data_IF_892499592204
#
_entry.id   IF_892499592204
#
_cell.length_a   1.000
_cell.length_b   1.000
_cell.length_c   1.000
_cell.angle_alpha   90.00
_cell.angle_beta   90.00
_cell.angle_gamma   90.00
#
_symmetry.space_group_name_H-M   'P 1'
#
loop_
_entity.id
_entity.type
_entity.pdbx_description
1 polymer ?
#
# COMPACT_ATOMS: atom_id res chain seq x y z
N UNK A 1 17.17 1.36 7.37
CA UNK A 1 15.99 2.88 7.91
C UNK A 1 15.91 2.62 9.09
N UNK A 2 15.37 3.69 9.70
CA UNK A 2 15.18 3.79 11.24
C UNK A 2 14.33 3.48 12.20
N UNK A 3 14.43 3.13 13.21
CA UNK A 3 12.88 2.02 13.62
C UNK A 3 12.30 2.31 13.97
N UNK A 4 12.06 3.34 14.21
CA UNK A 4 10.84 4.55 14.53
C UNK A 4 9.85 4.42 12.88
N UNK A 5 10.62 4.58 11.81
CA UNK A 5 10.10 4.35 10.57
C UNK A 5 9.70 3.37 10.65
N UNK A 6 10.59 1.74 10.85
CA UNK A 6 9.70 0.80 10.72
C UNK A 6 8.40 0.52 11.28
N UNK A 7 8.50 0.46 12.12
CA UNK A 7 7.49 0.07 13.10
C UNK A 7 6.07 0.40 12.96
N UNK A 8 6.81 2.08 12.73
CA UNK A 8 4.96 3.29 12.35
C UNK A 8 4.43 2.45 11.41
N UNK A 9 5.40 2.05 9.98
CA UNK A 9 4.90 1.71 9.07
C UNK A 9 4.58 -0.02 9.03
N UNK A 10 5.26 -0.84 9.75
CA UNK A 10 4.69 -1.99 9.98
C UNK A 10 3.22 -1.85 10.76
N UNK A 11 2.90 -1.14 12.12
CA UNK A 11 1.45 -1.42 12.68
C UNK A 11 0.56 -0.24 11.57
N UNK A 12 1.16 0.47 11.00
CA UNK A 12 -0.35 0.47 10.13
C UNK A 12 -0.67 -0.50 9.20
N UNK A 13 0.07 -0.83 8.86
CA UNK A 13 -0.31 -2.02 8.13
C UNK A 13 -0.68 -3.57 8.00
N UNK A 14 -0.31 -3.88 9.20
CA UNK A 14 -0.66 -5.08 10.41
C UNK A 14 -2.07 -4.55 10.68
N UNK A 15 -2.39 -3.51 11.20
CA UNK A 15 -3.73 -2.84 11.34
C UNK A 15 -4.97 -2.71 10.38
N UNK A 16 -4.06 -2.27 9.22
CA UNK A 16 -4.83 -2.52 7.69
C UNK A 16 -5.31 -3.56 7.22
N UNK A 17 -4.50 -4.57 7.59
CA UNK A 17 -4.28 -6.37 7.21
C UNK A 17 -5.19 -7.10 8.34
N UNK A 18 -5.45 -6.56 9.37
CA UNK A 18 -6.33 -7.21 10.74
C UNK A 18 -7.58 -6.70 10.40
N UNK A 19 -7.95 -5.52 10.38
CA UNK A 19 -9.28 -4.67 10.00
C UNK A 19 -10.24 -5.51 8.66
N UNK A 20 -9.57 -5.43 7.78
CA UNK A 20 -9.60 -6.48 6.51
C UNK A 20 -9.89 -7.76 6.45
N UNK A 21 -9.07 -8.46 7.11
CA UNK A 21 -8.93 -9.48 7.68
C UNK A 21 -10.37 -10.18 8.39
N UNK A 22 -10.52 -8.62 9.76
CA UNK A 22 -12.27 -9.17 10.58
C UNK A 22 -13.43 -9.16 9.46
N UNK A 23 -13.00 -7.55 8.67
CA UNK A 23 -14.38 -7.45 8.08
C UNK A 23 -14.52 -9.06 6.83
N UNK A 24 -13.28 -9.24 5.72
CA UNK A 24 -13.91 -10.39 5.06
C UNK A 24 -14.51 -11.50 5.97
N UNK A 25 -13.79 -11.76 7.22
CA UNK A 25 -14.23 -13.05 7.87
C UNK A 25 -15.79 -12.83 8.22
N UNK A 26 -16.14 -11.80 8.88
CA UNK A 26 -17.44 -11.59 9.04
C UNK A 26 -18.17 -11.18 7.83
N UNK A 27 -18.20 -10.84 6.80
CA UNK A 27 -18.82 -10.73 5.18
C UNK A 27 -19.00 -12.52 4.67
N UNK A 28 -18.13 -12.94 4.84
CA UNK A 28 -18.21 -14.47 4.89
C UNK A 28 -18.78 -15.41 5.62
N UNK A 29 -18.56 -15.19 6.83
CA UNK A 29 -19.38 -15.98 7.84
C UNK A 29 -20.83 -16.08 7.88
N UNK A 30 -21.28 -14.84 7.56
CA UNK A 30 -22.81 -15.33 6.98
C UNK A 30 -23.86 -15.04 8.27
N UNK A 31 -23.68 -14.48 9.75
CA UNK A 31 -24.52 -14.63 10.53
C UNK A 31 -25.41 -13.18 10.77
N UNK A 32 -25.88 -13.07 9.74
CA UNK A 32 -26.98 -11.53 8.94
C UNK A 32 -26.92 -11.08 8.09
N UNK A 33 -27.68 -11.27 7.22
CA UNK A 33 -28.18 -10.69 5.36
C UNK A 33 -27.41 -9.62 5.84
N UNK A 34 -26.16 -9.43 5.79
CA UNK A 34 -25.61 -7.84 4.77
C UNK A 34 -26.44 -6.60 4.51
N UNK A 35 -26.69 -5.74 5.02
CA UNK A 35 -27.62 -4.93 4.46
C UNK A 35 -26.74 -4.08 3.10
N UNK A 36 -26.51 -4.45 2.23
CA UNK A 36 -25.65 -3.64 0.89
C UNK A 36 -26.16 -2.47 0.56
N UNK A 37 -27.45 -2.25 1.16
CA UNK A 37 -27.92 -0.40 0.91
C UNK A 37 -26.91 0.53 1.71
N UNK A 38 -26.15 -0.72 3.04
CA UNK A 38 -25.12 0.15 3.50
C UNK A 38 -24.18 0.76 3.07
N UNK A 39 -23.62 1.64 2.84
CA UNK A 39 -22.21 2.63 2.22
C UNK A 39 -21.16 1.96 2.74
N UNK A 40 -21.38 1.89 4.05
CA UNK A 40 -19.64 1.23 5.03
C UNK A 40 -19.89 -0.67 4.50
N UNK A 41 -21.00 -1.01 4.40
CA UNK A 41 -20.64 -2.46 3.90
C UNK A 41 -20.15 -2.47 2.24
N UNK A 42 -20.91 -1.63 1.24
CA UNK A 42 -19.92 -1.56 -0.02
C UNK A 42 -18.86 -1.43 -0.05
N UNK A 43 -18.34 -0.33 0.56
CA UNK A 43 -17.18 0.01 0.60
C UNK A 43 -16.10 -1.15 1.00
N UNK A 44 -16.22 -1.71 2.31
CA UNK A 44 -15.88 -2.98 2.42
C UNK A 44 -16.04 -4.51 1.82
N UNK A 45 -16.82 -4.07 0.92
CA UNK A 45 -16.58 -5.75 -0.33
C UNK A 45 -16.05 -5.26 -1.17
N UNK A 46 -15.78 -3.98 -1.76
CA UNK A 46 -15.00 -3.18 -2.91
C UNK A 46 -13.23 -3.34 -2.80
N UNK A 47 -13.21 -3.02 -1.08
CA UNK A 47 -12.01 -2.50 -0.78
C UNK A 47 -11.21 -3.61 0.03
N UNK A 48 -11.83 -4.56 0.74
CA UNK A 48 -11.18 -5.60 2.18
C UNK A 48 -9.63 -6.30 1.17
N UNK A 49 -10.27 -6.62 0.51
CA UNK A 49 -9.53 -7.65 -0.68
C UNK A 49 -8.19 -6.87 -1.33
N UNK A 50 -8.40 -6.13 -2.17
CA UNK A 50 -6.73 -5.47 -2.68
C UNK A 50 -6.64 -4.44 -1.45
N UNK A 51 -6.97 -4.12 -0.41
CA UNK A 51 -6.59 -3.40 0.38
C UNK A 51 -5.35 -4.55 1.60
N UNK A 52 -5.88 -5.45 1.88
CA UNK A 52 -5.44 -6.92 2.29
C UNK A 52 -4.27 -7.28 1.48
N UNK A 53 -3.88 -7.65 0.16
CA UNK A 53 -3.35 -7.64 -0.52
C UNK A 53 -1.88 -6.67 -0.71
N UNK A 54 -2.72 -6.11 -0.58
CA UNK A 54 -1.59 -4.55 -0.72
C UNK A 54 -0.75 -4.43 0.57
N UNK A 55 -2.01 -4.37 1.59
CA UNK A 55 -1.03 -4.49 3.11
C UNK A 55 -0.24 -5.83 3.12
N UNK A 56 -0.32 -6.65 2.69
CA UNK A 56 0.24 -7.86 3.03
C UNK A 56 1.57 -7.67 2.19
N UNK A 57 1.75 -7.74 1.25
CA UNK A 57 2.96 -7.00 0.02
C UNK A 57 4.16 -6.05 0.86
N UNK A 58 3.20 -4.46 1.45
CA UNK A 58 3.92 -4.31 2.22
C UNK A 58 4.22 -4.46 3.62
N UNK A 59 3.71 -5.60 4.01
CA UNK A 59 4.21 -6.23 5.30
C UNK A 59 5.96 -6.88 5.00
N UNK A 60 5.22 -7.85 4.14
CA UNK A 60 6.40 -9.02 3.48
C UNK A 60 7.71 -8.19 3.07
N UNK A 61 7.24 -6.92 2.24
CA UNK A 61 8.76 -6.11 2.07
C UNK A 61 8.97 -5.06 3.45
N UNK A 62 8.79 -5.04 3.83
CA UNK A 62 9.16 -4.14 5.11
C UNK A 62 9.88 -4.97 5.99
N UNK A 63 9.66 -6.42 6.08
CA UNK A 63 9.96 -6.98 7.23
C UNK A 63 11.83 -7.46 6.60
N UNK A 64 11.61 -8.04 5.04
CA UNK A 64 12.69 -8.17 4.19
C UNK A 64 13.37 -6.96 4.40
N UNK A 65 13.17 -6.01 3.83
CA UNK A 65 14.45 -4.54 3.86
C UNK A 65 14.76 -4.32 4.87
N UNK A 66 14.07 -4.73 6.40
CA UNK A 66 14.35 -4.68 7.67
C UNK A 66 15.30 -5.81 7.97
N UNK A 67 15.01 -6.93 7.86
CA UNK A 67 15.86 -8.26 8.25
C UNK A 67 17.26 -7.82 7.83
N UNK A 68 17.24 -7.75 6.10
CA UNK A 68 17.95 -8.13 5.20
C UNK A 68 19.19 -6.61 4.86
N UNK A 69 18.56 -5.66 6.14
CA UNK A 69 19.41 -4.37 5.98
C UNK A 69 19.29 -3.81 4.67
N UNK A 70 18.54 -4.26 3.62
CA UNK A 70 18.56 -3.66 2.25
C UNK A 70 18.36 -2.37 2.10
N UNK A 71 19.66 -1.86 1.45
CA UNK A 71 19.41 -0.43 0.86
C UNK A 71 19.30 0.43 -0.25
N UNK A 72 18.43 0.68 -1.10
CA UNK A 72 17.97 1.68 -2.41
C UNK A 72 18.78 2.86 -2.62
N UNK A 73 19.02 2.97 -3.37
CA UNK A 73 19.39 4.40 -4.68
C UNK A 73 18.20 5.28 -4.16
N UNK A 74 18.85 6.78 -3.70
CA UNK A 74 17.89 7.54 -3.94
C UNK A 74 16.77 8.04 -4.62
N UNK A 75 16.92 7.62 -6.23
CA UNK A 75 16.18 7.84 -7.52
C UNK A 75 14.80 6.41 -7.23
N UNK A 76 15.41 5.58 -7.05
CA UNK A 76 14.77 3.96 -6.76
C UNK A 76 13.21 4.22 -5.47
N UNK A 77 14.12 4.42 -4.60
CA UNK A 77 12.95 5.00 -3.29
C UNK A 77 12.27 5.87 -3.69
N UNK A 78 12.58 7.27 -4.50
CA UNK A 78 11.15 8.27 -4.49
C UNK A 78 10.17 7.45 -5.55
N UNK A 79 10.84 6.78 -6.71
CA UNK A 79 10.33 6.34 -7.49
C UNK A 79 9.12 5.62 -7.16
N UNK A 80 9.71 4.13 -6.38
CA UNK A 80 9.30 3.62 -5.93
C UNK A 80 7.73 3.83 -4.79
N UNK A 81 8.47 4.98 -3.82
CA UNK A 81 7.73 5.44 -2.89
C UNK A 81 6.15 6.21 -3.49
N UNK A 82 6.48 6.77 -4.65
CA UNK A 82 5.28 7.56 -5.55
C UNK A 82 4.29 6.26 -6.25
N UNK A 83 4.93 5.33 -6.81
CA UNK A 83 4.33 4.80 -7.75
C UNK A 83 3.72 3.85 -6.41
N UNK A 84 4.02 3.23 -5.32
CA UNK A 84 3.68 2.65 -3.95
C UNK A 84 2.29 3.47 -3.93
N UNK A 85 2.19 4.50 -3.40
CA UNK A 85 1.54 5.48 -2.88
C UNK A 85 0.27 5.92 -4.09
N UNK A 86 0.76 6.08 -5.16
CA UNK A 86 -0.31 6.26 -6.16
C UNK A 86 -1.11 4.77 -6.14
N UNK A 87 -0.69 4.05 -6.39
CA UNK A 87 -1.68 2.95 -6.19
C UNK A 87 -2.53 2.50 -5.55
N UNK A 88 -1.61 2.76 -4.32
CA UNK A 88 -3.07 2.82 -3.33
C UNK A 88 -4.06 3.63 -2.85
N UNK A 89 -3.69 4.97 -3.20
CA UNK A 89 -4.99 6.06 -4.02
C UNK A 89 -5.59 5.53 -4.89
N UNK A 90 -4.93 4.85 -5.90
CA UNK A 90 -6.08 4.24 -6.72
C UNK A 90 -6.91 3.16 -6.32
N UNK A 91 -6.51 2.34 -5.30
CA UNK A 91 -7.22 1.94 -5.04
C UNK A 91 -8.29 2.14 -3.53
N UNK A 92 -7.81 3.25 -3.21
CA UNK A 92 -9.02 4.02 -2.33
C UNK A 92 -10.24 4.58 -3.47
N UNK A 93 -9.64 4.87 -4.28
CA UNK A 93 -10.76 5.81 -5.27
C UNK A 93 -11.31 4.57 -5.86
N UNK A 94 -11.55 3.12 -6.13
CA UNK A 94 -12.41 2.46 -6.06
C UNK A 94 -13.65 2.14 -5.47
N UNK A 95 -13.17 2.70 -4.16
CA UNK A 95 -13.98 2.58 -3.10
C UNK A 95 -15.08 4.15 -2.97
N UNK A 96 -14.86 4.87 -3.60
CA UNK A 96 -15.60 6.72 -3.70
C UNK A 96 -16.91 6.34 -4.07
N UNK A 97 -17.28 5.92 -5.10
CA UNK A 97 -18.80 5.32 -5.21
C UNK A 97 -19.83 4.99 -4.14
N UNK A 98 -19.23 4.28 -3.47
CA UNK A 98 -19.83 3.58 -2.12
C UNK A 98 -20.17 4.87 -1.24
N UNK A 99 -19.39 5.67 -1.03
CA UNK A 99 -19.83 7.53 -0.47
C UNK A 99 -20.89 8.20 -1.11
N UNK A 100 -20.60 8.33 -2.37
CA UNK A 100 -20.52 9.31 -3.54
C UNK A 100 -21.27 8.73 -4.44
N UNK A 101 -22.70 8.34 -4.38
CA UNK A 101 -23.25 7.59 -5.76
C UNK A 101 -23.26 8.59 -6.64
N UNK A 102 -23.41 10.13 -6.69
CA UNK A 102 -23.02 10.76 -8.01
C UNK A 102 -21.50 10.89 -8.74
N UNK A 103 -20.66 9.80 -7.97
CA UNK A 103 -19.50 9.85 -8.36
C UNK A 103 -19.19 8.43 -9.67
N UNK A 104 -20.25 8.08 -9.35
CA UNK A 104 -19.82 6.54 -9.78
C UNK A 104 -19.55 6.58 -11.19
N UNK A 105 -20.30 6.90 -11.82
CA UNK A 105 -20.02 7.48 -13.49
C UNK A 105 -18.85 7.45 -13.88
N UNK A 106 -17.90 8.98 -13.42
CA UNK A 106 -16.94 9.23 -13.45
C UNK A 106 -15.60 8.42 -12.74
N UNK A 107 -16.06 7.41 -12.02
CA UNK A 107 -15.28 6.48 -11.32
C UNK A 107 -15.44 4.89 -11.31
N UNK A 108 -16.47 4.66 -12.32
CA UNK A 108 -16.55 3.03 -12.76
C UNK A 108 -15.36 2.71 -13.22
N UNK A 109 -14.83 3.35 -14.37
CA UNK A 109 -13.01 2.90 -14.59
C UNK A 109 -12.20 2.41 -13.15
N UNK A 110 -11.56 3.32 -12.72
CA UNK A 110 -11.18 2.68 -11.59
C UNK A 110 -11.49 1.45 -10.57
N UNK A 111 -12.63 1.48 -10.04
CA UNK A 111 -13.76 0.76 -9.40
C UNK A 111 -13.69 -0.47 -10.69
N UNK A 112 -13.64 -1.14 -11.90
CA UNK A 112 -13.91 -1.90 -12.12
C UNK A 112 -12.21 -2.82 -12.71
N UNK A 113 -11.35 -1.77 -12.78
CA UNK A 113 -9.91 -2.08 -12.66
C UNK A 113 -9.39 -2.59 -11.35
N UNK A 114 -9.64 -1.97 -10.24
CA UNK A 114 -9.49 -2.48 -8.82
C UNK A 114 -9.51 -3.43 -8.92
N UNK A 115 -11.42 -4.13 -9.00
CA UNK A 115 -11.96 -5.25 -8.83
C UNK A 115 -11.36 -6.19 -9.81
N UNK A 116 -11.77 -5.96 -11.07
CA UNK A 116 -10.75 -7.31 -12.50
C UNK A 116 -9.36 -7.23 -12.25
N UNK A 117 -8.68 -6.28 -11.46
CA UNK A 117 -7.18 -7.21 -11.38
C UNK A 117 -6.95 -7.63 -9.99
N UNK A 118 -7.60 -7.64 -8.66
CA UNK A 118 -7.63 -7.96 -7.75
C UNK A 118 -7.97 -9.41 -8.19
N UNK A 119 -9.19 -9.99 -8.83
CA UNK A 119 -9.96 -11.24 -9.39
C UNK A 119 -8.85 -12.22 -9.83
N UNK A 120 -8.08 -11.00 -11.21
CA UNK A 120 -7.35 -12.14 -12.54
C UNK A 120 -5.97 -11.92 -11.90
N UNK A 121 -5.42 -10.90 -11.17
CA UNK A 121 -4.06 -11.04 -10.86
C UNK A 121 -3.38 -10.80 -9.55
N UNK A 122 -3.90 -10.85 -8.34
CA UNK A 122 -4.14 -10.98 -6.93
C UNK A 122 -2.71 -10.67 -6.86
N UNK A 123 -1.56 -11.24 -6.95
CA UNK A 123 -0.32 -11.05 -6.98
C UNK A 123 0.45 -9.85 -7.47
N UNK A 124 -0.31 -9.04 -8.43
CA UNK A 124 0.35 -7.65 -8.36
C UNK A 124 -0.06 -6.71 -7.58
N UNK A 125 -0.79 -6.87 -6.82
CA UNK A 125 -1.61 -5.84 -5.74
C UNK A 125 -0.56 -6.13 -4.45
N UNK A 126 -0.73 -7.54 -4.29
CA UNK A 126 1.04 -8.22 -3.68
C UNK A 126 2.10 -7.11 -3.83
N UNK A 127 2.24 -7.24 -5.39
CA UNK A 127 3.90 -7.15 -5.47
C UNK A 127 3.65 -5.10 -5.07
N UNK A 128 2.51 -4.55 -5.58
CA UNK A 128 2.37 -3.19 -5.42
C UNK A 128 2.81 -2.90 -3.91
N UNK A 129 2.08 -3.42 -3.25
CA UNK A 129 2.58 -3.49 -1.66
C UNK A 129 3.96 -3.47 -1.39
N UNK A 130 4.33 -4.14 -2.01
CA UNK A 130 5.73 -4.42 -1.73
C UNK A 130 7.07 -3.69 -2.24
N UNK A 131 6.36 -2.56 -3.74
CA UNK A 131 6.92 -1.90 -4.18
C UNK A 131 7.01 -0.42 -3.06
N UNK A 132 5.53 -0.50 -2.64
CA UNK A 132 5.80 0.57 -1.48
C UNK A 132 6.57 0.47 -0.10
N UNK A 133 6.69 -0.43 0.24
CA UNK A 133 7.71 -1.10 1.15
C UNK A 133 9.56 -0.63 0.66
N UNK A 134 9.80 -1.04 -0.43
CA UNK A 134 11.13 -0.13 -1.62
C UNK A 134 10.96 1.08 -1.03
N UNK A 135 10.00 1.54 -1.72
CA UNK A 135 9.75 3.10 -1.02
C UNK A 135 10.41 3.77 0.18
N UNK A 136 9.88 2.41 1.05
CA UNK A 136 10.38 3.04 2.45
C UNK A 136 11.77 2.53 3.25
N UNK A 137 12.09 1.74 2.46
CA UNK A 137 14.03 1.11 2.66
C UNK A 137 14.89 2.25 2.97
N UNK A 138 16.32 2.03 4.05
CA UNK A 138 17.33 3.07 3.84
C UNK A 138 17.89 3.38 2.35
N UNK A 139 18.65 4.84 2.19
CA UNK A 139 19.00 5.23 1.03
C UNK A 139 20.64 4.86 1.47
N UNK A 140 21.03 4.38 0.25
CA UNK A 140 22.82 3.43 0.07
C UNK A 140 23.26 5.32 -0.15
N UNK A 141 24.41 5.47 0.81
CA UNK A 141 24.86 6.91 1.09
C UNK A 141 26.26 6.58 0.01
N UNK A 142 26.52 5.54 -0.60
CA UNK A 142 27.74 5.08 -1.15
C UNK A 142 27.48 5.57 -2.29
N UNK A 143 25.95 5.42 -3.00
CA UNK A 143 26.24 5.70 -4.61
C UNK A 143 25.43 7.18 -4.26
N UNK A 144 26.47 8.32 -4.26
CA UNK A 144 26.13 9.41 -4.11
C UNK A 144 25.95 9.71 -5.61
N UNK A 145 24.87 10.51 -6.05
CA UNK A 145 24.73 10.65 -7.76
C UNK A 145 25.75 11.43 -8.37
N UNK A 146 25.36 11.63 -9.60
CA UNK A 146 26.39 12.38 -10.26
C UNK A 146 26.70 14.00 -10.34
N UNK A 147 25.95 14.40 -9.20
CA UNK A 147 26.06 15.80 -9.04
C UNK A 147 26.46 15.75 -7.03
N UNK A 148 26.86 14.17 -6.32
CA UNK A 148 27.89 14.39 -5.01
C UNK A 148 28.96 14.79 -5.18
N UNK A 149 29.61 14.74 -6.25
CA UNK A 149 31.12 15.74 -6.22
C UNK A 149 30.80 16.87 -5.69
N UNK A 150 30.04 18.02 -5.68
CA UNK A 150 29.47 18.73 -5.95
C UNK A 150 28.83 19.51 -4.50
N UNK A 151 28.38 18.27 -3.87
CA UNK A 151 27.56 18.22 -2.40
C UNK A 151 28.68 18.50 -1.61
N UNK A 152 28.93 19.34 -0.46
CA UNK A 152 29.48 19.38 0.36
C UNK A 152 29.67 17.84 1.20
N UNK A 153 30.90 17.28 1.62
CA UNK A 153 31.07 16.54 2.45
C UNK A 153 29.90 16.94 3.95
N UNK A 154 29.11 16.25 4.11
CA UNK A 154 28.01 16.62 4.82
C UNK A 154 28.77 15.41 5.85
N UNK A 155 29.98 16.26 6.87
CA UNK A 155 30.17 15.79 8.06
C UNK A 155 29.18 16.38 8.94
N UNK A 156 27.75 15.87 9.00
CA UNK A 156 27.26 15.38 10.05
C UNK A 156 27.51 14.05 11.20
N UNK A 157 28.75 14.06 11.59
CA UNK A 157 28.73 13.79 12.98
C UNK A 157 27.79 12.45 13.57
N UNK A 158 27.98 11.27 13.87
CA UNK A 158 27.06 10.35 14.65
C UNK A 158 25.70 10.13 15.18
#
# INVERSE_FOLDING_TARGET
>A
MKKSTFIGNLAVWVVAAAACCAFLAWWNLGNGTPDISDPLVQLGVVLAAPVLLYAIGAVVGLVLLWFKKILVGRVTKRVCRAIGILMLLFVLLAGTPALLPDAGEALLGPAVVVVYVTMVAPLLIMMLGFVYAIGCAGVDTSKRGPFAKYLPDDHFDE
#
